data_IF_323409427811
#
_entry.id   IF_323409427811
#
_cell.length_a   1.000
_cell.length_b   1.000
_cell.length_c   1.000
_cell.angle_alpha   90.00
_cell.angle_beta   90.00
_cell.angle_gamma   90.00
#
_symmetry.space_group_name_H-M   'P 1'
#
loop_
_entity.id
_entity.type
_entity.pdbx_description
1 polymer ?
#
# COMPACT_ATOMS: atom_id res chain seq x y z
N UNK A 1 41.17 -12.72 13.14
CA UNK A 1 41.40 -11.30 13.68
C UNK A 1 39.69 -10.64 13.63
N UNK A 2 38.96 -10.67 14.54
CA UNK A 2 37.87 -10.14 14.28
C UNK A 2 37.24 -8.93 14.16
N UNK A 3 37.01 -8.53 13.17
CA UNK A 3 36.07 -7.24 12.88
C UNK A 3 35.06 -6.66 13.58
N UNK A 4 35.50 -6.06 14.44
CA UNK A 4 34.27 -5.22 15.31
C UNK A 4 33.28 -5.02 14.37
N UNK A 5 31.86 -5.68 14.58
CA UNK A 5 30.90 -5.15 13.59
C UNK A 5 29.88 -4.09 14.50
N UNK A 6 30.19 -3.08 14.28
CA UNK A 6 30.22 -1.84 15.15
C UNK A 6 28.39 -1.50 15.10
N UNK A 7 27.57 -2.38 15.87
CA UNK A 7 25.56 -2.25 15.41
C UNK A 7 25.47 -0.65 15.79
N UNK A 8 25.60 -0.34 14.67
CA UNK A 8 24.72 1.69 15.30
C UNK A 8 23.07 1.25 15.93
N UNK A 9 23.07 1.16 16.55
CA UNK A 9 21.72 1.04 17.46
C UNK A 9 20.96 2.49 17.11
N UNK A 10 20.47 2.72 16.11
CA UNK A 10 19.71 3.83 15.91
C UNK A 10 18.52 3.92 16.70
N UNK A 11 18.40 4.77 18.01
CA UNK A 11 17.69 5.36 19.10
C UNK A 11 16.46 6.08 18.44
N UNK A 12 15.22 5.25 17.89
CA UNK A 12 14.39 5.85 17.15
C UNK A 12 12.97 6.52 18.21
N UNK A 13 12.54 7.61 17.85
CA UNK A 13 11.46 8.22 18.61
C UNK A 13 9.59 7.69 17.96
N UNK A 14 9.14 7.09 18.68
CA UNK A 14 8.28 6.07 18.59
C UNK A 14 7.07 6.64 17.63
N UNK A 15 6.52 7.52 17.66
CA UNK A 15 5.12 7.84 17.19
C UNK A 15 5.29 8.02 15.42
N UNK A 16 6.24 8.63 14.88
CA UNK A 16 6.68 8.64 13.38
C UNK A 16 7.03 8.03 12.68
N UNK A 17 7.88 6.72 13.62
CA UNK A 17 8.45 5.23 13.07
C UNK A 17 6.87 4.54 12.88
N UNK A 18 6.07 4.35 13.71
CA UNK A 18 4.98 3.54 13.76
C UNK A 18 4.07 3.92 11.88
N UNK A 19 3.90 5.42 11.43
CA UNK A 19 3.34 5.60 10.44
C UNK A 19 4.11 5.30 9.21
N UNK A 20 5.75 6.13 9.56
CA UNK A 20 6.69 5.68 8.36
C UNK A 20 6.83 3.97 8.34
N UNK A 21 6.62 3.19 9.14
CA UNK A 21 6.57 1.43 9.56
C UNK A 21 5.61 0.93 8.38
N UNK A 22 4.71 1.53 8.83
CA UNK A 22 2.97 1.00 8.23
C UNK A 22 3.01 1.33 7.02
N UNK A 23 3.76 2.50 6.51
CA UNK A 23 3.84 2.98 5.02
C UNK A 23 4.65 2.32 4.33
N UNK A 24 5.31 2.01 4.38
CA UNK A 24 7.13 1.57 4.33
C UNK A 24 6.83 -0.28 4.41
N UNK A 25 5.97 -0.75 4.79
CA UNK A 25 5.44 -2.21 5.05
C UNK A 25 4.68 -2.23 4.17
N UNK A 26 3.63 -1.46 3.96
CA UNK A 26 2.65 -1.35 2.28
C UNK A 26 3.49 -1.33 1.48
N UNK A 27 3.73 -0.51 0.93
CA UNK A 27 4.81 -0.50 -0.20
C UNK A 27 5.83 -1.54 -0.24
N UNK A 28 6.56 -2.15 0.77
CA UNK A 28 7.31 -3.20 0.54
C UNK A 28 7.15 -4.29 0.57
N UNK A 29 5.12 -5.19 1.05
CA UNK A 29 4.63 -6.44 0.90
C UNK A 29 4.28 -6.78 -0.98
N UNK A 30 3.68 -8.23 -0.54
CA UNK A 30 3.77 -8.53 -1.57
C UNK A 30 2.29 -8.08 -2.25
N UNK A 31 1.77 -7.67 -3.84
CA UNK A 31 0.68 -7.78 -4.13
C UNK A 31 -0.96 -8.46 -3.59
N UNK A 32 -0.63 -9.80 -3.29
CA UNK A 32 -1.33 -10.55 -2.82
C UNK A 32 -2.07 -10.09 -0.96
N UNK A 33 -1.17 -9.88 -0.40
CA UNK A 33 -0.96 -9.16 0.96
C UNK A 33 -1.55 -8.31 1.15
N UNK A 34 -0.91 -6.91 0.37
CA UNK A 34 -1.57 -5.82 0.19
C UNK A 34 -2.97 -5.96 -0.22
N UNK A 35 -3.52 -6.54 -0.86
CA UNK A 35 -4.95 -6.77 -1.58
C UNK A 35 -5.72 -7.17 -0.17
N UNK A 36 -5.22 -8.15 0.61
CA UNK A 36 -5.61 -8.95 1.45
C UNK A 36 -6.02 -8.42 2.86
N UNK A 37 -4.95 -7.06 2.61
CA UNK A 37 -5.01 -6.06 4.13
C UNK A 37 -5.67 -5.24 3.98
N UNK A 38 -6.30 -4.48 2.62
CA UNK A 38 -7.23 -3.21 2.23
C UNK A 38 -8.52 -4.09 2.48
N UNK A 39 -8.78 -5.28 2.04
CA UNK A 39 -10.36 -5.90 2.24
C UNK A 39 -10.37 -6.26 3.65
N UNK A 40 -9.27 -6.78 4.78
CA UNK A 40 -9.47 -6.73 5.54
C UNK A 40 -9.41 -5.23 6.68
N UNK A 41 -9.09 -4.48 6.10
CA UNK A 41 -9.13 -2.94 6.15
C UNK A 41 -10.97 -2.08 6.28
N UNK A 42 -10.83 -2.69 5.13
CA UNK A 42 -12.49 -2.60 4.29
C UNK A 42 -13.79 -2.94 5.39
N UNK A 43 -13.79 -4.08 5.67
CA UNK A 43 -14.75 -5.03 6.48
C UNK A 43 -14.31 -4.41 8.43
N UNK A 44 -12.70 -4.25 8.22
CA UNK A 44 -12.74 -4.00 9.90
C UNK A 44 -13.13 -2.60 9.93
N UNK A 45 -13.82 -1.75 9.36
CA UNK A 45 -14.63 -0.32 9.48
C UNK A 45 -16.03 -0.63 9.58
N UNK A 46 -16.47 -1.45 8.98
CA UNK A 46 -17.96 -2.13 8.46
C UNK A 46 -18.29 -3.13 9.79
N UNK A 47 -17.37 -3.47 10.75
CA UNK A 47 -17.71 -4.31 11.95
C UNK A 47 -18.41 -3.91 12.99
N UNK A 48 -17.70 -2.82 13.32
CA UNK A 48 -18.35 -2.02 14.58
C UNK A 48 -19.44 -1.38 14.69
N UNK A 49 -20.12 -1.08 13.06
CA UNK A 49 -21.26 -0.23 12.71
C UNK A 49 -22.53 -1.62 12.92
N UNK A 50 -22.39 -2.79 12.64
CA UNK A 50 -22.75 -3.64 12.47
C UNK A 50 -23.31 -4.19 13.40
N UNK A 51 -22.00 -4.33 15.28
CA UNK A 51 -22.86 -5.10 16.17
C UNK A 51 -23.23 -4.01 17.32
N UNK A 52 -23.69 -2.78 17.32
CA UNK A 52 -24.23 -1.83 17.95
C UNK A 52 -25.82 -2.14 17.36
N UNK A 53 -25.92 -3.27 16.62
CA UNK A 53 -27.81 -3.62 16.79
C UNK A 53 -28.05 -4.97 17.10
N UNK A 54 -27.79 -5.15 18.53
CA UNK A 54 -27.77 -6.86 18.55
C UNK A 54 -29.35 -6.82 19.37
N UNK A 55 -29.66 -5.78 19.61
CA UNK A 55 -31.31 -6.51 20.43
C UNK A 55 -32.61 -6.19 19.10
N UNK A 56 -32.43 -7.38 18.83
CA UNK A 56 -34.34 -7.54 17.88
C UNK A 56 -34.57 -7.88 16.67
N UNK A 57 -33.51 -7.65 15.44
CA UNK A 57 -33.58 -8.01 14.20
C UNK A 57 -32.89 -8.63 13.14
N UNK A 58 -32.70 -9.82 12.99
CA UNK A 58 -31.81 -10.62 12.32
C UNK A 58 -32.11 -10.05 10.69
N UNK A 59 -33.43 -10.24 10.39
CA UNK A 59 -33.70 -9.76 8.76
C UNK A 59 -33.49 -8.37 8.21
N UNK A 60 -33.46 -7.24 9.58
CA UNK A 60 -33.01 -5.72 9.06
C UNK A 60 -31.23 -5.69 9.21
N UNK A 61 -30.15 -6.32 9.69
CA UNK A 61 -29.27 -6.63 9.75
C UNK A 61 -28.94 -6.81 8.34
N UNK A 62 -29.50 -7.70 8.03
CA UNK A 62 -28.80 -8.26 6.35
C UNK A 62 -28.98 -6.60 5.58
N UNK A 63 -30.43 -6.35 5.37
CA UNK A 63 -30.59 -4.73 4.67
C UNK A 63 -29.71 -3.69 4.95
N UNK A 64 -29.86 -3.67 5.97
CA UNK A 64 -28.47 -2.23 6.73
C UNK A 64 -27.30 -2.62 6.06
N UNK A 65 -26.38 -4.08 6.29
CA UNK A 65 -24.96 -4.36 5.93
C UNK A 65 -25.17 -3.98 4.36
N UNK A 66 -26.00 -4.57 3.42
CA UNK A 66 -26.42 -4.43 2.14
C UNK A 66 -26.43 -2.37 1.56
N UNK A 67 -27.53 -2.10 2.44
CA UNK A 67 -27.07 -0.77 2.75
C UNK A 67 -26.04 0.29 2.97
N UNK A 68 -25.05 -0.36 3.68
CA UNK A 68 -24.27 0.19 3.82
C UNK A 68 -23.18 0.09 3.05
N UNK A 69 -22.75 -1.21 2.64
CA UNK A 69 -22.49 -1.32 1.08
C UNK A 69 -22.21 -0.87 -0.54
N UNK A 70 -23.99 -0.73 -0.55
CA UNK A 70 -23.82 -0.13 -1.60
C UNK A 70 -23.41 1.67 -1.79
N UNK A 71 -23.77 2.13 -0.27
CA UNK A 71 -23.72 3.47 -0.24
C UNK A 71 -22.09 4.23 -0.02
N UNK A 72 -21.24 2.94 0.87
CA UNK A 72 -20.00 3.30 0.83
C UNK A 72 -19.04 2.86 -0.81
N UNK A 73 -19.73 2.09 -1.83
CA UNK A 73 -19.26 2.07 -2.80
C UNK A 73 -19.77 3.02 -4.04
N UNK A 74 -20.44 3.47 -3.36
CA UNK A 74 -21.37 4.93 -4.53
C UNK A 74 -22.17 4.19 -5.20
N UNK A 75 -22.06 3.08 -5.30
CA UNK A 75 -23.12 2.18 -6.40
C UNK A 75 -24.59 3.03 -5.94
N UNK A 76 -25.65 2.92 -5.23
CA UNK A 76 -26.92 2.94 -4.46
C UNK A 76 -27.91 3.35 -5.43
N UNK A 77 -28.16 1.39 -5.06
CA UNK A 77 -29.35 0.73 -6.04
C UNK A 77 -30.65 2.06 -6.16
N UNK A 78 -30.72 2.40 -4.69
CA UNK A 78 -31.85 3.50 -4.50
C UNK A 78 -33.10 2.58 -3.84
N UNK A 79 -33.00 1.01 -3.18
CA UNK A 79 -33.93 0.50 -3.01
C UNK A 79 -34.25 0.60 -1.68
N UNK A 80 -32.69 0.71 -0.60
CA UNK A 80 -32.63 0.92 0.44
C UNK A 80 -32.18 2.36 0.58
N UNK A 81 -33.03 3.52 1.14
CA UNK A 81 -32.81 4.54 1.55
C UNK A 81 -32.77 5.04 3.39
N UNK A 82 -32.09 5.80 4.13
CA UNK A 82 -32.39 6.59 5.28
C UNK A 82 -33.74 7.49 5.19
N UNK A 83 -34.26 7.22 5.94
CA UNK A 83 -35.73 7.78 6.51
C UNK A 83 -35.52 8.96 6.26
N UNK A 84 -36.52 9.72 5.57
CA UNK A 84 -36.67 11.17 5.13
C UNK A 84 -36.94 12.03 6.14
N UNK A 85 -37.37 11.55 7.13
CA UNK A 85 -37.98 12.50 8.14
C UNK A 85 -37.15 12.63 9.16
N UNK A 86 -35.49 12.28 8.85
CA UNK A 86 -34.23 12.27 9.79
C UNK A 86 -33.21 12.89 9.65
N UNK A 87 -33.03 13.84 9.46
CA UNK A 87 -31.52 14.76 9.93
C UNK A 87 -29.85 14.04 10.20
N UNK A 88 -30.27 13.36 11.05
CA UNK A 88 -29.66 12.28 11.67
C UNK A 88 -29.21 11.58 11.02
N UNK A 89 -30.42 10.68 10.09
CA UNK A 89 -29.83 9.36 9.78
C UNK A 89 -29.23 9.89 7.94
N UNK A 90 -29.39 11.11 7.78
CA UNK A 90 -28.97 11.50 6.69
C UNK A 90 -27.58 12.08 6.44
N UNK A 91 -26.97 12.62 8.02
CA UNK A 91 -25.59 12.62 8.23
C UNK A 91 -24.67 12.16 8.43
N UNK A 92 -25.24 10.47 9.07
CA UNK A 92 -24.76 9.42 9.07
C UNK A 92 -24.03 8.80 7.77
N UNK A 93 -25.44 9.07 6.74
CA UNK A 93 -25.15 9.08 5.49
C UNK A 93 -23.93 9.59 5.04
N UNK A 94 -24.04 10.73 4.84
CA UNK A 94 -23.04 11.55 4.22
C UNK A 94 -21.73 11.39 5.13
N UNK A 95 -21.10 10.70 6.39
CA UNK A 95 -20.28 10.73 7.01
C UNK A 95 -19.63 9.44 6.59
N UNK A 96 -20.67 8.52 6.23
CA UNK A 96 -20.14 7.29 5.34
C UNK A 96 -19.75 7.18 4.16
N UNK A 97 -20.58 7.83 3.31
CA UNK A 97 -20.28 8.74 1.89
C UNK A 97 -18.47 9.05 1.67
N UNK A 98 -18.71 9.74 2.65
CA UNK A 98 -17.16 10.64 3.10
C UNK A 98 -15.88 10.02 3.45
N UNK A 99 -16.19 8.81 4.30
CA UNK A 99 -15.31 8.26 4.51
C UNK A 99 -14.67 6.54 3.06
N UNK A 100 -15.76 6.50 2.71
CA UNK A 100 -15.61 5.62 1.17
C UNK A 100 -14.98 6.21 0.40
N UNK A 101 -15.18 8.01 0.04
CA UNK A 101 -14.37 8.36 -1.24
C UNK A 101 -13.01 8.87 -0.32
N UNK A 102 -12.79 8.88 1.24
CA UNK A 102 -11.25 8.49 1.48
C UNK A 102 -10.55 7.48 1.33
N UNK A 103 -11.46 6.34 1.61
CA UNK A 103 -10.35 5.06 1.82
C UNK A 103 -10.18 4.79 0.11
N UNK A 104 -11.38 5.08 -0.74
CA UNK A 104 -10.85 4.95 -1.60
C UNK A 104 -9.46 5.74 -2.48
N UNK A 105 -9.69 6.89 -2.22
CA UNK A 105 -8.57 7.87 -2.91
C UNK A 105 -7.33 7.39 -2.15
N UNK A 106 -7.06 6.90 -0.98
CA UNK A 106 -6.19 6.05 -0.20
C UNK A 106 -5.21 5.10 -0.62
N UNK A 107 -6.45 4.33 -1.12
CA UNK A 107 -5.91 2.93 -1.70
C UNK A 107 -5.25 3.14 -3.39
N UNK A 108 -6.13 3.61 -3.72
CA UNK A 108 -5.27 4.14 -5.39
C UNK A 108 -4.23 5.09 -4.84
N UNK A 109 -3.82 5.86 -3.72
CA UNK A 109 -2.57 7.10 -3.77
C UNK A 109 -1.32 5.84 -3.46
N UNK A 110 -1.83 4.66 -2.53
CA UNK A 110 -0.67 3.82 -2.38
C UNK A 110 -0.55 2.63 -3.63
N UNK A 111 -1.23 2.30 -4.43
CA UNK A 111 -1.64 1.88 -5.39
C UNK A 111 -0.70 2.00 -6.44
N UNK A 112 -0.57 3.62 -6.55
CA UNK A 112 0.42 4.75 -7.50
C UNK A 112 1.64 4.49 -6.74
N UNK A 113 2.08 4.84 -5.78
CA UNK A 113 3.33 5.13 -5.17
C UNK A 113 3.81 3.80 -5.26
N UNK A 114 3.31 2.12 -4.84
CA UNK A 114 3.87 1.32 -4.92
C UNK A 114 4.04 1.27 -6.84
N UNK A 115 3.63 1.17 -7.91
CA UNK A 115 3.83 0.98 -8.96
C UNK A 115 5.01 2.21 -9.09
N UNK A 116 5.50 3.58 -8.52
CA UNK A 116 6.15 4.12 -8.87
C UNK A 116 7.59 4.10 -8.52
N UNK A 117 7.88 2.58 -7.69
CA UNK A 117 8.91 1.91 -7.01
C UNK A 117 9.77 1.47 -8.27
N UNK A 118 10.98 1.68 -8.56
CA UNK A 118 11.87 1.00 -9.41
C UNK A 118 11.97 0.09 -9.19
N UNK A 119 12.12 -0.87 -9.92
CA UNK A 119 12.41 -2.23 -9.08
C UNK A 119 13.90 -2.76 -8.94
N UNK A 120 14.82 -2.74 -8.09
CA UNK A 120 16.04 -2.70 -8.18
C UNK A 120 17.10 -3.87 -9.09
N UNK A 121 16.13 -4.96 -9.48
CA UNK A 121 16.39 -5.96 -9.91
C UNK A 121 16.93 -5.72 -11.22
N UNK A 122 16.45 -4.66 -11.89
CA UNK A 122 16.50 -4.08 -13.74
C UNK A 122 17.86 -4.30 -13.92
N UNK A 123 18.89 -3.79 -13.12
CA UNK A 123 20.37 -4.00 -13.30
C UNK A 123 21.16 -5.45 -12.73
N UNK A 124 21.51 -6.38 -13.99
CA UNK A 124 22.48 -7.37 -13.67
C UNK A 124 23.94 -6.73 -13.84
N UNK A 125 23.97 -7.35 -12.52
CA UNK A 125 26.36 -7.43 -12.64
C UNK A 125 26.90 -8.18 -12.80
N UNK A 126 28.24 -8.17 -13.13
CA UNK A 126 29.01 -9.51 -12.94
C UNK A 126 29.45 -9.91 -11.76
N UNK A 127 29.42 -11.36 -11.37
CA UNK A 127 29.70 -11.57 -9.87
C UNK A 127 31.08 -11.23 -10.07
N UNK A 128 32.33 -11.50 -10.73
CA UNK A 128 33.40 -11.53 -10.74
C UNK A 128 33.68 -9.85 -11.51
N UNK A 129 35.12 -9.30 -10.15
CA UNK A 129 35.50 -8.33 -11.09
C UNK A 129 37.09 -9.19 -12.19
N UNK A 130 37.25 -8.42 -13.19
CA UNK A 130 38.23 -8.89 -13.99
C UNK A 130 39.70 -7.55 -13.86
N UNK A 131 40.99 -8.27 -13.24
CA UNK A 131 42.11 -7.44 -13.18
C UNK A 131 42.89 -8.06 -14.45
N UNK A 132 42.48 -7.35 -15.46
CA UNK A 132 43.32 -7.44 -17.09
C UNK A 132 44.22 -5.91 -17.47
N UNK A 133 44.89 -6.01 -18.48
CA UNK A 133 45.64 -4.79 -19.29
C UNK A 133 44.77 -4.64 -20.40
N UNK A 134 44.29 -3.19 -20.03
CA UNK A 134 43.68 -2.58 -21.37
C UNK A 134 44.68 -1.37 -21.92
N UNK A 135 44.70 -1.45 -22.83
CA UNK A 135 45.85 -0.07 -23.96
C UNK A 135 47.05 0.10 -23.09
N UNK A 136 47.79 -1.19 -22.90
CA UNK A 136 49.29 -1.06 -21.91
C UNK A 136 48.98 -0.79 -20.64
N UNK A 137 48.01 -0.62 -20.01
CA UNK A 137 47.72 0.00 -18.39
C UNK A 137 46.91 -1.20 -17.58
N UNK A 138 47.24 -1.46 -16.29
CA UNK A 138 46.34 -2.16 -15.38
C UNK A 138 45.40 -1.42 -15.29
N UNK A 139 44.14 -2.36 -15.54
CA UNK A 139 42.53 -1.75 -15.35
C UNK A 139 41.77 -3.33 -14.34
N UNK A 140 41.22 -2.43 -13.94
CA UNK A 140 39.48 -3.06 -13.26
C UNK A 140 38.57 -2.95 -14.18
N UNK A 141 38.08 -4.31 -14.48
CA UNK A 141 37.09 -4.41 -15.10
C UNK A 141 35.59 -5.06 -14.49
N UNK A 142 34.56 -4.66 -15.00
CA UNK A 142 33.35 -5.04 -14.48
C UNK A 142 32.26 -4.96 -15.57
N UNK A 143 31.06 -5.98 -15.71
CA UNK A 143 29.88 -6.08 -16.63
C UNK A 143 29.33 -5.63 -15.84
N UNK A 144 27.96 -4.32 -16.41
CA UNK A 144 27.09 -4.41 -16.33
C UNK A 144 25.85 -4.33 -17.17
N UNK A 145 24.85 -5.26 -17.26
CA UNK A 145 23.84 -4.92 -17.97
C UNK A 145 22.29 -4.74 -17.38
N UNK A 146 21.20 -4.67 -18.47
CA UNK A 146 20.28 -3.82 -17.76
C UNK A 146 19.08 -5.33 -18.39
N UNK A 147 18.55 -5.55 -17.36
CA UNK A 147 17.18 -6.62 -17.77
C UNK A 147 16.35 -6.21 -17.83
N UNK A 148 16.27 -5.00 -18.44
CA UNK A 148 14.64 -4.73 -18.56
C UNK A 148 14.37 -4.77 -20.21
N UNK A 149 12.89 -5.39 -20.55
CA UNK A 149 12.60 -5.70 -21.26
C UNK A 149 12.22 -3.82 -22.30
N UNK A 150 11.95 -3.05 -21.86
CA UNK A 150 11.54 -2.03 -22.31
C UNK A 150 11.78 -0.68 -21.77
N UNK A 151 12.32 0.36 -22.18
CA UNK A 151 13.10 0.98 -22.02
C UNK A 151 14.66 1.22 -22.06
N UNK A 152 15.46 2.31 -22.72
CA UNK A 152 16.76 2.61 -22.91
C UNK A 152 17.41 3.22 -21.39
N UNK A 153 18.83 2.89 -20.90
CA UNK A 153 19.35 3.73 -19.71
C UNK A 153 19.88 5.03 -20.42
N UNK A 154 19.44 6.19 -19.95
CA UNK A 154 19.95 7.38 -20.37
C UNK A 154 20.73 7.67 -19.27
N UNK A 155 22.29 7.90 -19.51
CA UNK A 155 23.28 8.61 -18.85
C UNK A 155 23.38 7.69 -17.52
N UNK A 156 24.25 6.38 -17.75
CA UNK A 156 24.94 6.39 -16.30
C UNK A 156 26.38 6.49 -15.61
N UNK A 157 26.38 6.67 -14.60
CA UNK A 157 27.80 6.96 -14.02
C UNK A 157 27.52 6.16 -13.04
N UNK A 158 28.92 6.03 -12.72
CA UNK A 158 29.40 4.67 -11.78
C UNK A 158 30.31 5.35 -11.08
N UNK A 159 30.33 4.69 -9.34
CA UNK A 159 31.27 5.38 -8.66
C UNK A 159 31.69 4.25 -7.75
#
# INVERSE_FOLDING_TARGET
MSLLQRRVRVKNRSCRLLLNGIYQRALAASWPNLLLCLIACYLAIHEPLTQRTQNDFGLKYGELFFFCVQTISTVGYGTLSPRQNSDVANFFVFLLIFSGLFVSTLVTGITWAKFSIPKASTLLYSDFLLLTTFHSHRAVMFRAASNRKFGVLVEGSFR
#
